data_IF_873918379630
#
_entry.id   IF_873918379630
#
_cell.length_a   1.000
_cell.length_b   1.000
_cell.length_c   1.000
_cell.angle_alpha   90.00
_cell.angle_beta   90.00
_cell.angle_gamma   90.00
#
_symmetry.space_group_name_H-M   'P 1'
#
loop_
_entity.id
_entity.type
_entity.pdbx_description
1 polymer ?
#
# COMPACT_ATOMS: atom_id res chain seq x y z
N UNK A 1 -12.18 -1.45 8.97
CA UNK A 1 -12.49 -0.60 7.87
C UNK A 1 -13.51 0.78 8.17
N UNK A 2 -14.07 0.43 9.23
CA UNK A 2 -14.92 1.67 9.72
C UNK A 2 -14.36 2.68 10.46
N UNK A 3 -13.21 1.82 11.37
CA UNK A 3 -12.50 2.53 12.19
C UNK A 3 -11.52 3.78 11.75
N UNK A 4 -11.00 3.31 10.75
CA UNK A 4 -10.01 3.59 9.82
C UNK A 4 -10.36 4.41 8.92
N UNK A 5 -11.82 4.57 8.57
CA UNK A 5 -12.20 5.29 7.50
C UNK A 5 -12.84 7.00 8.59
N UNK A 6 -13.04 6.10 9.60
CA UNK A 6 -14.01 7.51 10.73
C UNK A 6 -12.54 8.69 11.51
N UNK A 7 -11.61 8.01 11.77
CA UNK A 7 -10.25 8.63 11.74
C UNK A 7 -9.53 9.29 10.59
N UNK A 8 -9.94 8.67 9.34
CA UNK A 8 -9.63 9.46 8.13
C UNK A 8 -10.62 10.62 7.85
N UNK A 9 -11.42 10.76 7.88
CA UNK A 9 -12.97 11.58 8.16
C UNK A 9 -12.42 12.64 9.09
N UNK A 10 -12.58 12.50 10.50
CA UNK A 10 -12.34 13.02 11.09
C UNK A 10 -10.85 14.28 11.05
N UNK A 11 -10.10 13.27 10.57
CA UNK A 11 -8.42 14.10 10.74
C UNK A 11 -8.97 15.50 9.13
N UNK A 12 -9.08 14.07 8.22
CA UNK A 12 -9.46 14.89 7.11
C UNK A 12 -10.12 16.38 7.36
N UNK A 13 -11.40 16.35 8.17
CA UNK A 13 -11.93 17.53 8.43
C UNK A 13 -11.39 18.35 9.40
N UNK A 14 -10.54 18.63 10.02
CA UNK A 14 -9.57 19.02 10.96
C UNK A 14 -8.83 19.73 10.36
N UNK A 15 -7.76 19.26 9.06
CA UNK A 15 -7.51 19.70 8.20
C UNK A 15 -7.94 20.70 7.26
N UNK A 16 -8.89 20.05 6.56
CA UNK A 16 -9.62 21.12 6.10
C UNK A 16 -10.22 22.38 6.29
N UNK A 17 -10.63 22.32 7.71
CA UNK A 17 -10.52 23.56 8.39
C UNK A 17 -9.74 25.07 8.46
N UNK A 18 -8.63 24.10 8.92
CA UNK A 18 -7.22 24.90 8.74
C UNK A 18 -6.95 25.63 7.80
N UNK A 19 -7.07 24.59 6.29
CA UNK A 19 -6.61 25.14 5.06
C UNK A 19 -7.89 26.46 4.70
N UNK A 20 -8.87 26.28 4.88
CA UNK A 20 -10.12 26.92 4.58
C UNK A 20 -10.07 28.15 5.68
N UNK A 21 -9.58 28.03 6.71
CA UNK A 21 -9.32 29.70 7.32
C UNK A 21 -8.31 30.40 7.33
N UNK A 22 -7.20 29.50 6.37
CA UNK A 22 -5.61 30.35 5.88
C UNK A 22 -5.95 30.29 4.17
N UNK A 23 -7.30 30.08 3.86
CA UNK A 23 -7.67 30.87 2.26
C UNK A 23 -7.87 31.83 2.35
N UNK A 24 -9.54 32.15 3.63
CA UNK A 24 -9.82 33.30 4.14
C UNK A 24 -9.25 34.32 4.44
N UNK A 25 -8.33 34.36 4.76
CA UNK A 25 -6.88 35.32 5.05
C UNK A 25 -6.52 35.67 4.16
N UNK A 26 -6.05 35.03 3.14
CA UNK A 26 -5.51 34.91 2.00
C UNK A 26 -6.16 35.54 0.27
N UNK A 27 -7.33 35.31 0.55
CA UNK A 27 -8.10 35.32 -0.34
C UNK A 27 -8.51 37.03 -0.48
N UNK A 28 -7.30 38.26 0.20
CA UNK A 28 -7.73 39.91 0.00
C UNK A 28 -7.14 40.14 -0.79
N UNK A 29 -7.05 39.36 -2.31
CA UNK A 29 -6.13 39.85 -3.21
C UNK A 29 -6.33 37.88 -4.40
N UNK A 30 -6.44 38.49 -5.48
CA UNK A 30 -6.83 37.22 -6.49
C UNK A 30 -5.54 36.72 -7.14
N UNK A 31 -4.38 37.57 -7.27
CA UNK A 31 -3.06 36.92 -7.22
C UNK A 31 -2.77 35.96 -6.75
N UNK A 32 -3.33 35.79 -5.07
CA UNK A 32 -2.64 35.74 -3.91
C UNK A 32 -3.31 34.24 -3.64
N UNK A 33 -3.86 33.44 -4.62
CA UNK A 33 -4.67 32.03 -4.72
C UNK A 33 -4.17 30.98 -5.30
N UNK A 34 -3.33 31.44 -6.45
CA UNK A 34 -2.70 30.34 -6.64
C UNK A 34 -1.26 30.58 -6.61
N UNK A 35 -1.02 31.51 -6.20
CA UNK A 35 0.64 31.48 -5.08
C UNK A 35 0.23 30.50 -3.50
N UNK A 36 -1.29 30.58 -2.88
CA UNK A 36 -1.26 29.65 -2.21
C UNK A 36 -1.45 28.36 -2.62
N UNK A 37 -1.75 27.77 -3.35
CA UNK A 37 -2.18 26.63 -3.98
C UNK A 37 -0.69 26.07 -4.41
N UNK A 38 -0.35 26.93 -5.19
CA UNK A 38 1.64 26.19 -5.48
C UNK A 38 1.90 25.96 -4.38
N UNK A 39 2.11 26.97 -3.49
CA UNK A 39 2.72 26.86 -2.15
C UNK A 39 2.54 25.86 -1.36
N UNK A 40 1.69 25.70 -0.85
CA UNK A 40 1.11 24.45 -0.14
C UNK A 40 1.08 23.14 -0.65
N UNK A 41 1.07 22.84 -2.11
CA UNK A 41 1.57 21.60 -3.49
C UNK A 41 2.63 21.49 -3.30
N UNK A 42 3.20 23.00 -3.15
CA UNK A 42 5.18 22.60 -2.95
C UNK A 42 5.89 22.20 -2.24
N UNK A 43 4.79 22.78 -0.79
CA UNK A 43 5.56 22.82 0.67
C UNK A 43 4.90 21.22 1.23
N UNK A 44 3.89 20.60 0.54
CA UNK A 44 3.57 18.95 1.02
C UNK A 44 4.45 17.97 0.28
N UNK A 45 4.76 18.34 -0.87
CA UNK A 45 6.00 18.15 -1.94
C UNK A 45 7.53 18.20 -1.66
N UNK A 46 8.01 19.20 -0.91
CA UNK A 46 9.03 19.09 -0.14
C UNK A 46 9.12 18.37 0.87
N UNK A 47 7.94 18.17 1.55
CA UNK A 47 7.85 17.60 3.18
C UNK A 47 8.10 15.60 2.36
N UNK A 48 7.84 15.44 1.23
CA UNK A 48 7.62 13.99 0.80
C UNK A 48 9.46 13.91 0.44
N UNK A 49 10.14 14.98 0.01
CA UNK A 49 11.59 14.75 -0.42
C UNK A 49 12.49 14.82 0.85
N UNK A 50 11.90 15.46 1.71
CA UNK A 50 12.73 15.17 3.37
C UNK A 50 12.28 14.00 3.40
N UNK A 51 11.52 13.35 4.12
CA UNK A 51 11.00 12.40 4.65
C UNK A 51 11.10 10.96 3.88
N UNK A 52 11.01 11.00 2.69
CA UNK A 52 11.71 9.79 2.06
C UNK A 52 12.89 9.46 2.50
N UNK A 53 13.87 9.94 2.30
CA UNK A 53 15.37 9.71 2.79
C UNK A 53 15.80 9.51 3.95
N UNK A 54 15.07 10.44 4.85
CA UNK A 54 15.50 9.78 6.10
C UNK A 54 14.87 8.31 6.66
N UNK A 55 13.23 7.90 6.06
CA UNK A 55 13.06 6.61 6.59
C UNK A 55 13.75 5.68 5.53
N UNK A 56 14.60 5.64 4.34
CA UNK A 56 15.29 4.62 4.19
C UNK A 56 17.06 4.52 4.75
N UNK A 57 16.75 5.25 5.77
CA UNK A 57 18.18 4.92 6.17
C UNK A 57 18.69 4.06 6.67
N UNK A 58 17.24 3.27 7.50
CA UNK A 58 16.78 2.40 8.13
C UNK A 58 16.74 1.02 7.53
N UNK A 59 16.88 1.09 5.88
CA UNK A 59 17.15 -0.14 5.62
C UNK A 59 18.43 -0.76 5.37
N UNK A 60 18.78 -1.01 6.86
CA UNK A 60 20.65 -1.88 6.72
C UNK A 60 20.34 -3.20 7.15
N UNK A 61 19.16 -3.84 7.15
CA UNK A 61 18.89 -5.68 6.84
C UNK A 61 18.05 -5.82 5.77
N UNK A 62 18.54 -5.38 4.51
CA UNK A 62 17.77 -5.90 3.07
C UNK A 62 18.58 -6.98 3.11
N UNK A 63 19.45 -7.03 2.56
CA UNK A 63 20.25 -8.41 2.08
C UNK A 63 20.06 -9.28 3.05
N UNK A 64 19.42 -9.49 4.27
CA UNK A 64 19.42 -10.56 5.08
C UNK A 64 17.95 -11.03 4.43
N UNK A 65 17.37 -10.17 4.54
CA UNK A 65 15.75 -10.33 4.04
C UNK A 65 16.07 -11.16 2.62
N UNK A 66 16.56 -10.47 1.56
CA UNK A 66 16.98 -11.00 0.34
C UNK A 66 16.80 -12.74 0.91
N UNK A 67 18.03 -12.98 1.81
CA UNK A 67 18.73 -14.24 1.84
C UNK A 67 17.83 -15.11 2.41
N UNK A 68 17.26 -14.49 2.77
CA UNK A 68 15.67 -15.58 4.06
C UNK A 68 15.09 -15.87 3.25
N UNK A 69 14.19 -14.58 1.69
CA UNK A 69 13.70 -15.50 0.59
C UNK A 69 13.97 -16.18 -0.09
N UNK A 70 15.06 -16.52 -0.21
CA UNK A 70 15.66 -17.65 -1.00
C UNK A 70 15.67 -19.05 -0.14
N UNK A 71 15.90 -18.95 1.26
CA UNK A 71 15.45 -19.74 1.72
C UNK A 71 14.40 -20.43 1.91
N UNK A 72 13.18 -19.76 2.14
CA UNK A 72 11.83 -19.99 2.12
C UNK A 72 11.48 -20.55 0.98
N UNK A 73 11.96 -20.26 -0.56
CA UNK A 73 11.69 -20.56 -1.91
C UNK A 73 12.48 -22.19 -2.35
N UNK A 74 13.55 -22.00 -1.29
CA UNK A 74 13.67 -23.80 -1.39
C UNK A 74 13.26 -24.45 -0.63
N UNK A 75 12.78 -23.90 0.48
CA UNK A 75 12.01 -24.61 1.68
C UNK A 75 10.37 -25.16 0.97
N UNK A 76 10.39 -23.75 -0.05
CA UNK A 76 8.61 -24.28 -0.64
C UNK A 76 8.26 -25.55 -0.84
N UNK A 77 9.56 -25.45 -2.20
CA UNK A 77 9.50 -26.25 -3.53
C UNK A 77 9.88 -27.58 -3.04
N UNK A 78 10.56 -27.84 -1.80
CA UNK A 78 11.40 -28.84 -1.31
C UNK A 78 9.71 -29.80 -0.58
N UNK A 79 8.99 -28.85 0.34
CA UNK A 79 7.77 -29.33 1.03
C UNK A 79 6.84 -29.44 -0.13
N UNK A 80 6.52 -28.90 -0.84
CA UNK A 80 5.19 -28.60 -1.86
C UNK A 80 5.25 -29.23 -2.73
N UNK A 81 6.23 -29.86 -3.04
CA UNK A 81 6.60 -30.89 -4.36
C UNK A 81 6.62 -29.71 -5.84
N UNK A 82 6.50 -28.37 -5.61
CA UNK A 82 5.82 -28.07 -6.68
C UNK A 82 6.85 -26.53 -7.10
N UNK A 83 6.63 -26.01 -8.22
CA UNK A 83 7.64 -24.97 -8.27
C UNK A 83 7.59 -23.96 -7.82
N UNK A 84 7.90 -22.55 -7.04
CA UNK A 84 7.34 -21.76 -6.42
C UNK A 84 7.07 -20.33 -7.94
N UNK A 85 6.12 -20.38 -8.10
CA UNK A 85 5.51 -19.71 -9.82
C UNK A 85 4.83 -18.51 -9.10
N UNK A 86 5.80 -17.69 -9.32
CA UNK A 86 5.36 -16.16 -8.97
C UNK A 86 4.60 -15.47 -10.56
N UNK A 87 3.38 -15.74 -10.66
CA UNK A 87 2.68 -14.75 -12.24
C UNK A 87 2.48 -13.55 -11.56
N UNK A 88 3.80 -12.44 -11.55
CA UNK A 88 3.55 -11.54 -11.45
C UNK A 88 3.66 -10.45 -12.69
N UNK A 89 3.62 -11.02 -13.71
CA UNK A 89 4.02 -9.86 -14.91
C UNK A 89 2.65 -9.04 -14.95
N UNK A 90 1.70 -9.87 -15.21
CA UNK A 90 0.47 -8.91 -15.44
C UNK A 90 0.30 -7.91 -14.25
N UNK A 91 0.13 -7.84 -13.20
CA UNK A 91 0.44 -7.55 -11.99
C UNK A 91 0.91 -6.44 -11.57
N UNK A 92 2.33 -6.00 -12.06
CA UNK A 92 3.42 -5.13 -12.14
C UNK A 92 2.97 -4.24 -13.44
N UNK A 93 2.05 -4.87 -14.48
CA UNK A 93 1.65 -3.85 -15.37
C UNK A 93 0.57 -3.11 -14.74
N UNK A 94 -0.32 -3.73 -14.72
CA UNK A 94 -1.28 -2.56 -13.78
C UNK A 94 -1.31 -1.78 -12.69
N UNK A 95 -0.46 -2.44 -11.49
CA UNK A 95 0.11 -1.72 -10.51
C UNK A 95 0.90 -0.70 -10.50
N UNK A 96 2.10 -0.74 -11.22
CA UNK A 96 2.72 -0.11 -11.53
C UNK A 96 2.98 0.96 -12.57
N UNK A 97 3.28 0.22 -13.83
CA UNK A 97 3.42 0.83 -15.03
C UNK A 97 2.24 1.52 -15.62
N UNK A 98 0.84 1.44 -15.80
CA UNK A 98 0.22 1.69 -16.53
C UNK A 98 -0.48 3.16 -14.97
N UNK A 99 -0.11 3.14 -14.02
CA UNK A 99 -0.49 4.38 -13.04
C UNK A 99 0.50 5.14 -13.28
N UNK A 100 1.98 4.76 -13.60
CA UNK A 100 3.16 5.74 -13.42
C UNK A 100 3.15 6.59 -15.03
N UNK A 101 2.08 5.55 -15.88
CA UNK A 101 2.06 5.93 -17.43
C UNK A 101 1.00 7.48 -17.29
N UNK A 102 -0.03 6.86 -16.75
CA UNK A 102 -1.50 7.91 -16.76
C UNK A 102 -0.98 9.45 -15.31
N UNK A 103 0.03 9.22 -14.66
CA UNK A 103 0.41 10.25 -14.12
C UNK A 103 1.36 11.01 -15.06
N UNK A 104 2.06 10.18 -15.26
CA UNK A 104 3.39 11.26 -16.44
C UNK A 104 2.76 11.62 -18.01
N UNK A 105 1.31 11.61 -18.42
CA UNK A 105 0.19 12.06 -19.31
C UNK A 105 -0.18 13.05 -18.39
N UNK A 106 -1.13 12.96 -17.53
CA UNK A 106 -1.31 14.33 -16.46
C UNK A 106 -0.27 15.19 -16.32
N UNK A 107 0.73 14.85 -15.60
CA UNK A 107 2.05 15.92 -15.56
C UNK A 107 1.98 16.84 -17.25
N UNK A 108 2.64 15.62 -17.96
CA UNK A 108 2.77 16.19 -19.41
C UNK A 108 1.54 17.28 -19.70
N UNK A 109 0.09 17.04 -19.85
CA UNK A 109 -1.03 17.85 -19.64
C UNK A 109 -0.72 19.08 -18.75
N UNK A 110 -0.30 19.37 -17.69
CA UNK A 110 0.12 20.25 -17.13
C UNK A 110 0.86 21.12 -17.89
N UNK A 111 1.81 20.91 -18.01
CA UNK A 111 3.09 21.26 -19.16
C UNK A 111 2.16 22.34 -20.36
N UNK A 112 1.20 21.71 -20.52
CA UNK A 112 0.81 22.30 -22.09
C UNK A 112 -0.27 23.21 -21.74
N UNK A 113 -1.16 22.97 -20.52
CA UNK A 113 -2.51 23.71 -19.95
C UNK A 113 -2.18 24.65 -19.09
N UNK A 114 -1.19 24.54 -18.16
CA UNK A 114 -1.26 25.22 -16.91
C UNK A 114 -0.04 26.47 -16.83
N UNK A 115 -0.80 27.73 -17.03
CA UNK A 115 0.31 29.33 -17.59
C UNK A 115 1.29 29.13 -15.94
N UNK A 116 2.65 29.17 -16.46
CA UNK A 116 3.67 29.33 -15.53
C UNK A 116 4.74 27.83 -14.99
N UNK A 117 3.64 26.48 -15.11
CA UNK A 117 4.28 25.22 -15.28
C UNK A 117 5.68 25.00 -15.99
N UNK A 118 6.79 24.96 -15.01
CA UNK A 118 7.72 24.58 -15.61
C UNK A 118 8.17 23.83 -16.14
N UNK A 119 9.10 23.23 -17.30
CA UNK A 119 9.98 22.11 -17.70
C UNK A 119 10.57 20.97 -16.46
N UNK A 120 11.45 22.15 -15.11
CA UNK A 120 11.72 21.23 -14.39
C UNK A 120 10.47 20.78 -13.52
N UNK A 121 9.96 21.52 -13.01
CA UNK A 121 8.92 20.92 -12.40
C UNK A 121 8.24 19.38 -12.99
N UNK A 122 8.10 19.50 -13.98
CA UNK A 122 7.59 18.14 -14.68
C UNK A 122 8.21 17.15 -14.46
N UNK A 123 9.44 17.16 -14.49
CA UNK A 123 10.42 16.17 -14.39
C UNK A 123 10.53 15.72 -12.91
N UNK A 124 10.92 16.74 -12.22
CA UNK A 124 11.18 16.55 -10.74
C UNK A 124 9.90 15.52 -10.09
N UNK A 125 8.23 15.79 -10.83
CA UNK A 125 7.14 15.30 -10.29
C UNK A 125 7.41 14.04 -10.74
N UNK A 126 7.55 13.64 -12.01
CA UNK A 126 7.64 12.24 -12.82
C UNK A 126 8.44 11.49 -11.81
N UNK A 127 9.52 11.94 -11.61
CA UNK A 127 10.30 10.99 -10.57
C UNK A 127 9.45 11.29 -9.19
N UNK A 128 9.11 11.83 -8.37
CA UNK A 128 8.71 11.66 -7.38
C UNK A 128 7.36 10.10 -7.56
N UNK A 129 6.29 10.94 -8.30
CA UNK A 129 5.29 9.72 -8.34
C UNK A 129 6.35 8.36 -8.72
N UNK A 130 7.02 8.52 -10.21
CA UNK A 130 7.73 7.24 -9.92
C UNK A 130 8.02 5.92 -8.77
N UNK A 131 8.96 6.78 -8.16
CA UNK A 131 9.18 6.33 -7.15
C UNK A 131 8.16 5.36 -6.10
N UNK A 132 7.50 7.00 -5.69
CA UNK A 132 6.15 6.60 -5.20
C UNK A 132 5.17 4.83 -5.74
N UNK A 133 4.72 5.26 -6.95
CA UNK A 133 4.07 3.87 -7.65
C UNK A 133 5.05 2.97 -7.86
N UNK A 134 6.28 2.51 -8.13
CA UNK A 134 7.21 1.59 -7.76
C UNK A 134 7.46 1.16 -6.34
N UNK A 135 7.60 1.60 -5.47
CA UNK A 135 7.41 1.30 -3.94
C UNK A 135 5.58 0.64 -3.98
N UNK A 136 5.21 1.70 -4.27
CA UNK A 136 3.53 1.18 -3.70
C UNK A 136 3.31 -0.33 -4.63
N UNK A 137 3.80 -0.77 -5.70
CA UNK A 137 3.64 -1.76 -6.67
C UNK A 137 4.37 -3.20 -6.11
N UNK A 138 6.02 -2.71 -5.23
CA UNK A 138 6.96 -3.86 -4.78
C UNK A 138 5.81 -4.05 -3.36
N UNK A 139 5.13 -3.22 -2.59
CA UNK A 139 4.34 -3.70 -1.37
C UNK A 139 2.77 -4.82 -1.59
N UNK A 140 2.36 -3.94 -3.10
CA UNK A 140 1.51 -4.86 -3.31
C UNK A 140 1.61 -6.28 -3.96
N UNK A 141 2.49 -6.15 -4.37
CA UNK A 141 3.43 -7.72 -4.98
C UNK A 141 3.80 -8.56 -4.23
N UNK A 142 4.63 -8.13 -3.06
CA UNK A 142 4.78 -9.06 -1.75
C UNK A 142 3.58 -9.31 -0.99
N UNK A 143 2.93 -8.04 -0.80
CA UNK A 143 1.60 -8.60 -0.13
C UNK A 143 0.80 -9.73 -0.78
N UNK A 144 0.91 -9.46 -2.28
CA UNK A 144 -0.14 -10.57 -2.60
C UNK A 144 0.72 -11.87 -2.76
N UNK A 145 2.10 -12.12 -2.86
CA UNK A 145 2.50 -13.21 -2.61
C UNK A 145 2.27 -14.53 -1.52
N UNK A 146 2.53 -13.34 -0.41
CA UNK A 146 2.72 -14.00 0.79
C UNK A 146 1.00 -14.23 0.99
N UNK A 147 0.15 -13.18 0.80
CA UNK A 147 -1.25 -14.20 0.46
C UNK A 147 -1.55 -15.60 0.30
N UNK A 148 -1.30 -15.97 -1.42
CA UNK A 148 -1.31 -17.06 -2.30
C UNK A 148 -0.31 -17.60 -1.45
N UNK A 149 0.65 -17.49 -1.38
CA UNK A 149 1.77 -18.59 -0.80
C UNK A 149 1.01 -19.22 0.39
N UNK A 150 0.30 -18.53 1.49
CA UNK A 150 -0.23 -18.94 2.54
C UNK A 150 -1.67 -19.78 2.65
N UNK A 151 -2.31 -19.66 1.26
CA UNK A 151 -3.60 -19.96 1.47
C UNK A 151 -2.69 -21.55 1.13
N UNK A 152 -1.90 -21.66 -0.07
CA UNK A 152 -1.76 -23.33 -0.49
C UNK A 152 -0.89 -23.81 1.01
N UNK A 153 -0.04 -23.11 1.63
CA UNK A 153 0.36 -23.76 2.61
C UNK A 153 -0.78 -24.21 3.71
N UNK A 154 -1.77 -23.44 4.06
CA UNK A 154 -2.77 -23.68 4.92
C UNK A 154 -3.58 -24.99 4.81
N UNK A 155 -4.35 -24.55 2.90
CA UNK A 155 -4.97 -25.74 2.58
C UNK A 155 -4.37 -27.25 2.59
N UNK A 156 -2.73 -27.22 2.63
CA UNK A 156 -2.01 -28.35 2.52
C UNK A 156 -2.25 -28.77 4.20
N UNK A 157 -1.82 -28.29 5.08
CA UNK A 157 -1.61 -27.92 6.72
C UNK A 157 -3.45 -28.50 6.57
N UNK A 158 -4.28 -28.03 6.27
CA UNK A 158 -5.56 -28.46 6.72
C UNK A 158 -6.24 -30.20 6.21
N UNK A 159 -5.75 -30.30 4.72
CA UNK A 159 -6.29 -31.68 4.55
C UNK A 159 -5.40 -32.39 5.59
N UNK A 160 -3.92 -32.23 6.00
CA UNK A 160 -3.32 -33.33 6.62
C UNK A 160 -3.88 -33.53 7.56
N UNK A 161 -4.80 -32.50 8.61
CA UNK A 161 -5.49 -32.59 9.43
C UNK A 161 -6.79 -33.13 9.61
N UNK A 162 -7.42 -33.20 8.46
CA UNK A 162 -8.84 -33.79 8.03
C UNK A 162 -8.07 -35.30 7.63
N UNK A 163 -7.23 -35.84 6.94
CA UNK A 163 -7.03 -37.14 6.57
C UNK A 163 -6.08 -37.73 7.59
N UNK A 164 -5.99 -37.73 8.45
CA UNK A 164 -5.00 -38.01 9.69
C UNK A 164 -3.70 -37.65 8.92
N UNK A 165 -2.94 -37.44 7.97
CA UNK A 165 -2.06 -37.63 7.60
C UNK A 165 -0.63 -37.99 8.36
N UNK A 166 0.38 -38.32 7.96
CA UNK A 166 1.75 -38.29 8.85
C UNK A 166 2.42 -36.84 9.52
N UNK A 167 2.31 -37.35 10.70
CA UNK A 167 2.81 -36.50 11.51
C UNK A 167 3.83 -35.71 11.42
N UNK A 168 5.14 -36.20 10.60
CA UNK A 168 6.22 -35.93 9.56
C UNK A 168 6.07 -34.67 8.73
N UNK A 169 4.85 -35.07 7.45
CA UNK A 169 4.57 -34.15 6.57
C UNK A 169 3.88 -32.97 7.62
N UNK A 170 2.69 -33.03 8.42
CA UNK A 170 2.39 -32.39 9.22
C UNK A 170 3.50 -31.03 10.00
N UNK A 171 4.24 -31.41 10.40
CA UNK A 171 5.55 -30.55 10.98
C UNK A 171 6.13 -30.13 9.95
N UNK A 172 6.48 -30.85 8.53
CA UNK A 172 7.21 -30.11 7.56
C UNK A 172 6.22 -28.59 7.02
N UNK A 173 5.32 -28.93 6.73
CA UNK A 173 4.67 -27.71 6.43
C UNK A 173 3.99 -26.46 7.44
N UNK A 174 3.88 -27.22 8.54
CA UNK A 174 3.91 -26.28 9.79
C UNK A 174 4.89 -25.56 10.00
N UNK A 175 6.36 -25.79 10.12
CA UNK A 175 7.59 -25.37 10.12
C UNK A 175 7.41 -24.05 8.57
N UNK A 176 7.37 -24.60 7.63
CA UNK A 176 6.78 -24.14 6.37
C UNK A 176 6.40 -22.68 6.63
N UNK A 177 5.30 -22.99 7.12
CA UNK A 177 3.97 -21.27 7.60
C UNK A 177 5.04 -20.40 8.94
N UNK A 178 5.44 -21.57 9.52
CA UNK A 178 6.14 -20.43 10.65
C UNK A 178 7.33 -19.65 10.15
N UNK A 179 7.93 -20.38 8.91
CA UNK A 179 8.70 -19.48 8.16
C UNK A 179 8.21 -18.25 7.54
N UNK A 180 7.45 -18.25 6.73
CA UNK A 180 6.66 -17.64 5.80
C UNK A 180 5.94 -16.24 6.91
N UNK A 181 5.72 -16.93 8.09
CA UNK A 181 5.29 -15.63 9.24
C UNK A 181 6.26 -14.59 9.59
N UNK A 182 7.42 -15.11 9.74
CA UNK A 182 8.54 -14.74 10.37
C UNK A 182 8.74 -13.67 9.57
N UNK A 183 8.91 -14.48 7.79
CA UNK A 183 9.43 -13.54 6.92
C UNK A 183 8.10 -12.28 6.41
N UNK A 184 7.27 -12.33 6.64
CA UNK A 184 6.30 -11.09 6.41
C UNK A 184 6.71 -10.04 7.67
N UNK A 185 6.77 -10.84 8.73
CA UNK A 185 7.27 -9.85 9.60
C UNK A 185 8.66 -9.31 9.64
N UNK A 186 9.53 -9.98 8.99
CA UNK A 186 10.87 -9.17 8.65
C UNK A 186 10.45 -8.59 7.43
N UNK A 187 9.94 -8.42 6.29
CA UNK A 187 9.44 -7.62 5.72
C UNK A 187 8.81 -6.35 6.09
N UNK A 188 7.93 -6.20 7.12
CA UNK A 188 7.71 -5.25 7.89
C UNK A 188 7.97 -4.79 8.41
N UNK A 189 9.12 -4.99 9.16
CA UNK A 189 10.26 -4.47 10.03
C UNK A 189 11.11 -3.95 8.51
N UNK A 190 12.01 -4.27 7.98
CA UNK A 190 12.56 -3.91 6.78
C UNK A 190 12.14 -2.66 5.94
N UNK A 191 11.24 -2.12 5.60
CA UNK A 191 10.16 -1.65 4.40
C UNK A 191 9.72 -0.58 5.68
N UNK A 192 9.32 -1.22 6.86
CA UNK A 192 7.91 -0.48 7.51
C UNK A 192 8.45 1.04 7.68
N UNK A 193 9.36 1.89 7.44
CA UNK A 193 9.87 3.28 7.44
C UNK A 193 9.25 3.56 6.08
N UNK A 194 9.62 3.13 4.87
CA UNK A 194 9.39 3.25 3.24
C UNK A 194 7.62 3.18 3.21
N UNK A 195 7.08 2.27 3.75
CA UNK A 195 5.63 2.46 3.68
C UNK A 195 5.27 3.24 4.46
N UNK A 196 5.27 4.01 5.92
CA UNK A 196 4.81 4.40 6.65
C UNK A 196 4.91 5.97 6.50
N UNK A 197 6.04 6.02 5.53
CA UNK A 197 6.38 7.46 5.11
C UNK A 197 6.02 8.20 4.03
N UNK A 198 5.48 6.69 3.17
CA UNK A 198 4.84 6.84 1.95
C UNK A 198 3.31 6.96 2.32
N UNK A 199 2.65 6.63 3.11
CA UNK A 199 1.69 7.12 3.30
C UNK A 199 1.14 8.12 4.37
N UNK A 200 2.08 8.52 4.68
CA UNK A 200 2.00 9.68 5.66
C UNK A 200 1.92 10.87 4.60
N UNK A 201 2.90 11.25 3.69
CA UNK A 201 3.19 11.39 2.73
C UNK A 201 1.65 11.55 1.42
N UNK A 202 1.07 10.32 0.89
CA UNK A 202 -0.11 10.20 0.23
C UNK A 202 -1.16 10.78 1.04
N UNK A 203 -1.10 10.70 2.54
CA UNK A 203 -2.69 11.14 3.37
C UNK A 203 -2.78 12.54 3.14
N UNK A 204 -1.42 13.25 3.30
CA UNK A 204 -1.46 14.56 3.57
C UNK A 204 -1.70 15.20 2.09
N UNK A 205 -0.91 14.62 1.01
CA UNK A 205 -1.33 15.36 -0.52
C UNK A 205 -2.70 14.63 -0.73
N UNK A 206 -3.58 13.74 -0.47
CA UNK A 206 -4.98 13.26 -0.49
C UNK A 206 -5.68 14.15 0.09
N UNK A 207 -5.60 15.25 0.95
CA UNK A 207 -6.11 15.88 1.97
C UNK A 207 -6.23 16.94 1.49
N UNK A 208 -5.17 17.90 0.91
CA UNK A 208 -4.71 19.15 -0.18
C UNK A 208 -5.04 19.20 -1.42
N UNK A 209 -5.11 17.73 -2.34
CA UNK A 209 -5.93 17.93 -3.68
C UNK A 209 -7.44 17.42 -3.17
N UNK A 210 -7.97 17.39 -1.79
CA UNK A 210 -9.24 17.38 -1.77
C UNK A 210 -10.10 18.95 -1.54
N UNK A 211 -8.87 19.71 -0.82
CA UNK A 211 -9.12 20.86 -0.50
C UNK A 211 -9.42 21.30 -1.62
N UNK A 212 -8.42 21.54 -2.76
CA UNK A 212 -8.07 22.24 -4.53
C UNK A 212 -9.03 21.60 -5.04
N UNK A 213 -9.94 20.25 -4.79
CA UNK A 213 -10.74 19.76 -5.99
C UNK A 213 -12.00 20.72 -5.17
N UNK A 214 -12.31 20.64 -4.33
CA UNK A 214 -13.77 21.69 -3.35
C UNK A 214 -13.45 23.24 -4.02
N UNK A 215 -12.38 23.99 -3.47
CA UNK A 215 -12.33 25.01 -4.04
C UNK A 215 -12.31 24.97 -5.68
N UNK A 216 -12.00 24.35 -6.29
CA UNK A 216 -12.31 24.65 -7.99
C UNK A 216 -13.87 24.25 -8.77
N UNK A 217 -14.42 23.66 -7.84
CA UNK A 217 -15.70 23.66 -7.78
C UNK A 217 -16.74 25.12 -7.23
N UNK A 218 -16.23 25.66 -6.15
CA UNK A 218 -16.46 27.40 -5.94
C UNK A 218 -16.34 28.07 -6.49
N UNK A 219 -15.03 28.28 -6.98
CA UNK A 219 -14.90 29.35 -8.05
C UNK A 219 -15.20 29.38 -9.12
N UNK A 220 -15.72 30.49 -9.77
CA UNK A 220 -15.96 31.27 -11.08
C UNK A 220 -14.92 31.03 -12.21
N UNK A 221 -13.43 30.33 -11.90
CA UNK A 221 -12.71 29.92 -13.21
C UNK A 221 -12.56 28.65 -13.33
N UNK A 222 -13.12 28.46 -14.62
CA UNK A 222 -13.02 26.82 -15.44
C UNK A 222 -11.39 26.27 -14.88
N UNK A 223 -10.91 25.85 -14.09
CA UNK A 223 -9.31 25.16 -13.45
C UNK A 223 -9.93 23.85 -14.02
N UNK A 224 -8.86 23.13 -15.20
CA UNK A 224 -8.75 21.97 -15.91
C UNK A 224 -9.07 21.05 -14.99
N UNK A 225 -10.21 20.48 -14.15
CA UNK A 225 -10.39 19.92 -13.29
C UNK A 225 -9.60 18.44 -13.65
N UNK A 226 -8.98 18.57 -14.91
CA UNK A 226 -8.26 16.83 -14.68
C UNK A 226 -7.15 16.88 -14.16
N UNK A 227 -6.26 18.13 -13.85
CA UNK A 227 -5.34 18.23 -13.63
C UNK A 227 -4.94 17.81 -12.25
N UNK A 228 -6.22 17.97 -11.25
CA UNK A 228 -6.69 17.78 -10.24
C UNK A 228 -7.22 16.41 -9.76
N UNK A 229 -8.07 16.22 -10.58
CA UNK A 229 -8.97 14.80 -10.02
C UNK A 229 -7.90 13.50 -10.61
N UNK A 230 -6.92 13.64 -11.45
CA UNK A 230 -6.42 12.42 -11.69
C UNK A 230 -5.05 12.29 -10.70
N UNK A 231 -4.93 13.17 -10.20
CA UNK A 231 -3.82 13.06 -8.58
C UNK A 231 -4.86 12.81 -7.33
N UNK A 232 -6.04 12.87 -7.36
CA UNK A 232 -6.52 12.94 -5.83
C UNK A 232 -6.80 11.40 -6.53
N UNK A 233 -7.53 10.86 -7.70
CA UNK A 233 -7.86 9.46 -7.69
C UNK A 233 -6.67 8.60 -7.03
N UNK A 234 -5.37 9.14 -7.68
CA UNK A 234 -3.73 8.86 -7.58
C UNK A 234 -3.91 8.56 -5.85
N UNK A 235 -3.68 9.57 -5.47
CA UNK A 235 -3.28 9.38 -4.01
C UNK A 235 -3.73 8.50 -3.34
N UNK A 236 -5.49 8.56 -3.41
CA UNK A 236 -6.98 7.65 -2.78
C UNK A 236 -6.56 6.47 -2.83
N UNK A 237 -6.23 5.85 -3.92
CA UNK A 237 -6.13 4.45 -4.75
C UNK A 237 -4.89 4.08 -3.84
N UNK A 238 -3.96 4.63 -3.36
CA UNK A 238 -2.27 4.30 -2.67
C UNK A 238 -2.77 3.88 -1.57
N UNK A 239 -3.57 4.88 -0.44
CA UNK A 239 -3.96 4.55 0.34
C UNK A 239 -4.76 3.16 0.76
N UNK A 240 -5.43 3.12 -0.02
CA UNK A 240 -6.82 2.01 -0.45
C UNK A 240 -5.28 1.04 -0.49
N UNK A 241 -4.69 1.01 -1.26
CA UNK A 241 -4.17 -0.29 -1.53
C UNK A 241 -3.07 -0.88 -0.44
N UNK A 242 -2.34 0.32 0.17
CA UNK A 242 -1.19 -0.08 1.26
C UNK A 242 -1.83 -0.64 2.56
N UNK A 243 -3.54 -0.04 2.61
CA UNK A 243 -4.58 -0.82 3.55
C UNK A 243 -4.49 -2.20 3.81
N UNK A 244 -5.45 -2.31 2.44
CA UNK A 244 -6.12 -3.29 1.67
C UNK A 244 -5.23 -4.53 1.61
N UNK A 245 -3.92 -4.35 1.00
CA UNK A 245 -2.87 -5.44 0.59
C UNK A 245 -2.38 -5.85 1.62
N UNK A 246 -2.09 -4.93 2.80
CA UNK A 246 -1.87 -5.44 4.28
C UNK A 246 -2.65 -5.79 5.22
N UNK A 247 -3.90 -5.94 5.21
CA UNK A 247 -5.03 -6.24 6.09
C UNK A 247 -5.14 -7.72 5.20
N UNK A 248 -5.41 -8.33 3.64
CA UNK A 248 -5.48 -9.63 3.10
C UNK A 248 -4.39 -10.20 3.60
N UNK A 249 -2.98 -10.08 3.49
CA UNK A 249 -1.80 -10.81 3.26
C UNK A 249 -1.99 -11.39 4.63
N UNK A 250 -1.63 -10.54 6.25
CA UNK A 250 -1.50 -10.72 7.42
C UNK A 250 -3.13 -11.26 7.77
N UNK A 251 -4.01 -11.40 7.10
CA UNK A 251 -5.56 -12.01 7.62
C UNK A 251 -5.36 -13.77 7.09
N UNK A 252 -4.66 -13.79 6.21
CA UNK A 252 -4.35 -15.16 5.58
C UNK A 252 -3.38 -15.79 6.53
N UNK A 253 -2.25 -15.19 6.36
CA UNK A 253 -1.01 -15.84 7.02
C UNK A 253 -1.24 -15.92 8.98
N UNK A 254 -1.96 -15.19 9.51
CA UNK A 254 -2.59 -15.09 10.68
C UNK A 254 -3.82 -16.13 11.17
N UNK A 255 -5.12 -15.51 11.25
CA UNK A 255 -5.80 -15.09 11.38
C UNK A 255 -6.87 -16.47 10.98
N UNK A 256 -6.55 -16.62 9.74
CA UNK A 256 -7.57 -17.47 9.17
C UNK A 256 -6.93 -19.06 8.71
N UNK A 257 -5.69 -18.76 9.14
CA UNK A 257 -5.96 -20.36 9.64
C UNK A 257 -5.95 -21.20 11.16
N UNK A 258 -5.69 -19.91 12.37
CA UNK A 258 -5.64 -20.29 13.46
C UNK A 258 -7.22 -20.56 13.46
N UNK A 259 -8.45 -19.36 12.80
CA UNK A 259 -9.92 -20.49 12.71
C UNK A 259 -10.34 -21.34 12.10
N UNK A 260 -9.05 -21.80 10.88
CA UNK A 260 -9.85 -23.35 10.30
C UNK A 260 -9.10 -24.00 11.30
N UNK A 261 -8.01 -24.02 12.14
CA UNK A 261 -7.20 -25.28 13.24
C UNK A 261 -8.68 -24.90 14.16
N UNK A 262 -9.00 -24.38 14.76
CA UNK A 262 -10.01 -24.33 16.04
C UNK A 262 -10.83 -25.24 15.73
N UNK A 263 -11.57 -24.51 14.52
CA UNK A 263 -13.01 -25.17 13.97
C UNK A 263 -12.79 -26.46 13.86
N UNK A 264 -11.55 -27.15 13.49
CA UNK A 264 -11.30 -28.22 13.25
C UNK A 264 -11.34 -29.19 14.31
N UNK A 265 -10.60 -28.70 15.13
CA UNK A 265 -10.19 -29.19 16.39
C UNK A 265 -11.59 -29.45 17.82
N UNK A 266 -12.69 -27.94 17.41
CA UNK A 266 -14.00 -28.17 17.92
C UNK A 266 -15.13 -29.38 17.25
N UNK A 267 -14.90 -29.76 16.12
CA UNK A 267 -15.61 -30.46 15.37
C UNK A 267 -15.63 -31.75 16.09
N UNK A 268 -14.21 -32.03 15.65
CA UNK A 268 -13.23 -33.49 16.02
C UNK A 268 -13.62 -34.11 17.66
N UNK A 269 -13.73 -32.75 18.44
CA UNK A 269 -14.17 -32.76 19.74
C UNK A 269 -15.67 -33.12 19.88
N UNK A 270 -16.61 -32.44 18.78
CA UNK A 270 -17.62 -32.89 19.12
C UNK A 270 -18.54 -34.53 18.78
N UNK A 271 -17.40 -34.57 17.64
CA UNK A 271 -17.86 -36.00 16.99
C UNK A 271 -17.39 -37.78 18.01
N UNK A 272 -16.30 -36.98 19.02
CA UNK A 272 -15.93 -38.23 19.73
C UNK A 272 -17.01 -37.96 21.17
N UNK A 273 -17.59 -36.71 21.46
CA UNK A 273 -18.59 -36.83 22.67
C UNK A 273 -19.41 -37.51 22.30
N UNK A 274 -20.06 -37.27 20.59
CA UNK A 274 -21.38 -38.08 20.68
C UNK A 274 -21.21 -39.59 20.05
N UNK A 275 -20.17 -39.76 20.14
CA UNK A 275 -19.41 -41.23 20.10
C UNK A 275 -19.66 -42.15 21.59
N UNK A 276 -19.21 -41.54 22.97
CA UNK A 276 -19.43 -41.81 24.29
C UNK A 276 -20.94 -41.97 24.54
#
# INVERSE_FOLDING_TARGET
MLYSLSVFVCLNALFFYKLYGDYKYFVKSDTVVFNLLHRITGSSIGLICFIIPIYWTDMTNIAEYWDRWTIFQDKFESCMRKPFQLNITKRVWFVTILPTALMTLNIVASLLFVKGWKVNNSIFFIGIFGIINLTTGYFYINCHIFRNVSKDINQRIMELIVTKGSATRFREHTELWCYMSHLITDFGIVHGGIYSSTAIVMYISSTVLWFNFAMTLISPENYLVTVIIVPLAFTNSILMVYSEAAYIALSEVGKKLHWQILNSTMCGLVEQTQRE
#
